data_IF_732635717293
#
_entry.id   IF_732635717293
#
_cell.length_a   1.000
_cell.length_b   1.000
_cell.length_c   1.000
_cell.angle_alpha   90.00
_cell.angle_beta   90.00
_cell.angle_gamma   90.00
#
_symmetry.space_group_name_H-M   'P 1'
#
loop_
_entity.id
_entity.type
_entity.pdbx_description
1 polymer ?
#
# COMPACT_ATOMS: atom_id res chain seq x y z
N UNK A 1 18.51 27.11 8.91
CA UNK A 1 19.03 25.70 9.04
C UNK A 1 17.96 24.76 8.15
N UNK A 2 18.56 23.85 7.43
CA UNK A 2 17.69 23.08 6.63
C UNK A 2 17.10 22.33 7.43
N UNK A 3 15.71 21.88 7.47
CA UNK A 3 15.00 20.69 7.95
C UNK A 3 15.52 19.64 7.84
N UNK A 4 16.09 18.60 8.58
CA UNK A 4 16.25 17.17 8.48
C UNK A 4 15.20 16.80 7.67
N UNK A 5 15.48 15.92 6.85
CA UNK A 5 14.66 15.37 5.71
C UNK A 5 13.38 14.65 6.36
N UNK A 6 12.37 14.86 5.73
CA UNK A 6 10.87 13.61 6.20
C UNK A 6 11.28 12.27 5.71
N UNK A 7 10.92 11.30 6.02
CA UNK A 7 11.14 9.60 5.52
C UNK A 7 9.56 8.90 5.27
N UNK A 8 9.41 7.98 4.52
CA UNK A 8 8.09 7.19 4.23
C UNK A 8 8.46 5.98 4.45
N UNK A 9 7.14 5.95 5.65
CA UNK A 9 6.62 4.24 5.61
C UNK A 9 5.52 4.00 4.86
N UNK A 10 4.88 2.98 4.04
CA UNK A 10 3.89 2.86 3.28
C UNK A 10 3.65 1.36 3.63
N UNK A 11 2.54 1.10 4.45
CA UNK A 11 1.63 -0.13 4.86
C UNK A 11 0.65 -0.33 3.35
N UNK A 12 1.19 -1.70 2.47
CA UNK A 12 0.31 -2.10 1.45
C UNK A 12 -0.58 -3.61 1.75
N UNK A 13 -1.58 -2.75 2.23
CA UNK A 13 -2.65 -4.55 2.10
C UNK A 13 -2.84 -5.02 0.93
N UNK A 14 -2.35 -6.14 0.29
CA UNK A 14 -3.19 -6.86 -1.01
C UNK A 14 -3.97 -7.41 -1.13
N UNK A 15 -5.13 -7.14 -1.30
CA UNK A 15 -6.77 -8.00 -0.80
C UNK A 15 -7.18 -7.97 0.21
N UNK A 16 -6.28 -6.59 1.17
CA UNK A 16 -7.38 -6.57 2.04
C UNK A 16 -8.82 -5.46 2.20
N UNK A 17 -8.64 -4.61 1.48
CA UNK A 17 -9.92 -3.80 1.70
C UNK A 17 -11.00 -4.21 1.80
N UNK A 18 -11.32 -5.38 1.36
CA UNK A 18 -12.33 -5.64 1.41
C UNK A 18 -13.05 -6.80 2.93
N UNK A 19 -11.89 -6.80 3.55
CA UNK A 19 -12.10 -6.97 5.19
C UNK A 19 -11.84 -6.00 6.09
N UNK A 20 -12.10 -4.71 5.69
CA UNK A 20 -12.03 -3.32 6.63
C UNK A 20 -13.70 -3.40 7.11
N UNK A 21 -13.75 -3.47 8.26
CA UNK A 21 -14.93 -3.41 9.46
C UNK A 21 -14.29 -1.83 10.46
N UNK A 22 -15.76 -1.25 10.71
CA UNK A 22 -15.97 -0.70 11.41
C UNK A 22 -15.36 -0.42 12.85
N UNK A 23 -15.37 -1.99 13.46
CA UNK A 23 -14.14 -1.97 14.71
C UNK A 23 -12.35 -1.46 14.00
N UNK A 24 -12.35 -1.53 13.40
CA UNK A 24 -10.57 -1.17 12.89
C UNK A 24 -10.47 0.52 13.12
N UNK A 25 -10.38 0.33 14.38
CA UNK A 25 -10.79 1.87 14.83
C UNK A 25 -9.00 3.09 14.26
N UNK A 26 -7.71 2.35 14.34
CA UNK A 26 -6.26 2.61 13.74
C UNK A 26 -6.89 2.95 12.25
N UNK A 27 -7.18 1.79 11.57
CA UNK A 27 -7.48 2.53 10.32
C UNK A 27 -8.07 3.43 9.81
N UNK A 28 -9.48 3.63 10.24
CA UNK A 28 -10.54 4.83 10.25
C UNK A 28 -9.86 5.88 10.91
N UNK A 29 -8.98 5.65 12.08
CA UNK A 29 -8.18 6.90 12.32
C UNK A 29 -7.49 7.83 11.46
N UNK A 30 -6.62 7.31 11.05
CA UNK A 30 -5.46 7.07 9.96
C UNK A 30 -6.44 7.93 8.88
N UNK A 31 -7.38 7.05 8.18
CA UNK A 31 -7.97 7.58 7.13
C UNK A 31 -8.48 9.19 7.27
N UNK A 32 -9.00 8.98 8.71
CA UNK A 32 -9.67 10.60 8.91
C UNK A 32 -8.66 11.78 8.81
N UNK A 33 -7.40 11.43 8.87
CA UNK A 33 -6.32 12.30 8.34
C UNK A 33 -6.02 12.51 7.09
N UNK A 34 -6.57 12.01 6.08
CA UNK A 34 -6.36 11.82 4.55
C UNK A 34 -5.31 11.33 4.10
N UNK A 35 -4.31 10.56 4.95
CA UNK A 35 -3.64 9.82 4.90
C UNK A 35 -3.43 8.46 4.40
N UNK A 36 -4.60 8.42 4.04
CA UNK A 36 -5.14 6.99 3.07
C UNK A 36 -5.00 6.68 1.47
N UNK A 37 -4.46 5.97 0.75
CA UNK A 37 -5.21 5.66 -0.69
C UNK A 37 -5.63 4.45 -0.84
N UNK A 38 -7.10 4.50 -1.59
CA UNK A 38 -7.19 3.08 -2.00
C UNK A 38 -6.06 3.36 -3.85
N UNK A 39 -6.00 2.13 -4.37
CA UNK A 39 -5.43 2.25 -5.26
C UNK A 39 -6.23 1.35 -6.81
N UNK A 40 -6.55 2.88 -7.33
CA UNK A 40 -7.50 1.95 -8.46
C UNK A 40 -6.23 1.91 -10.12
N UNK A 41 -7.14 0.66 -9.83
CA UNK A 41 -6.06 -0.57 -11.12
C UNK A 41 -6.66 -0.22 -12.31
N UNK A 42 -5.62 -0.82 -13.68
CA UNK A 42 -5.98 -1.07 -14.69
C UNK A 42 -6.84 -1.99 -14.86
N UNK A 43 -7.92 -2.81 -15.93
CA UNK A 43 -8.46 -4.20 -16.07
C UNK A 43 -7.98 -5.04 -15.96
N UNK A 44 -7.81 -5.80 -14.85
CA UNK A 44 -7.38 -7.27 -14.94
C UNK A 44 -7.00 -7.97 -16.51
N UNK A 45 -5.77 -8.57 -16.57
CA UNK A 45 -5.88 -9.71 -17.75
C UNK A 45 -7.44 -10.61 -17.47
N UNK A 46 -7.53 -11.27 -18.63
CA UNK A 46 -8.78 -12.35 -17.95
C UNK A 46 -8.08 -13.52 -17.70
N UNK A 47 -6.66 -13.83 -17.62
CA UNK A 47 -6.23 -15.27 -17.24
C UNK A 47 -5.28 -14.47 -16.03
N UNK A 48 -4.91 -13.40 -15.47
CA UNK A 48 -3.48 -12.82 -14.54
C UNK A 48 -4.00 -13.94 -13.13
N UNK A 49 -2.49 -13.93 -12.79
CA UNK A 49 -2.55 -15.20 -11.71
C UNK A 49 -2.88 -14.19 -10.50
N UNK A 50 -2.57 -14.11 -9.61
CA UNK A 50 -2.86 -14.13 -8.20
C UNK A 50 -1.16 -13.45 -7.79
N UNK A 51 0.00 -13.88 -7.93
CA UNK A 51 0.99 -13.36 -8.05
C UNK A 51 1.22 -12.52 -9.36
N UNK A 52 1.18 -12.09 -10.49
CA UNK A 52 1.22 -11.50 -11.74
C UNK A 52 0.38 -10.01 -11.14
N UNK A 53 -1.04 -10.40 -10.47
CA UNK A 53 -1.83 -9.15 -9.91
C UNK A 53 -1.03 -8.71 -8.91
N UNK A 54 -0.63 -9.35 -7.95
CA UNK A 54 -0.06 -8.58 -7.02
C UNK A 54 1.47 -7.62 -7.30
N UNK A 55 2.08 -8.36 -8.39
CA UNK A 55 3.20 -7.41 -9.00
C UNK A 55 2.84 -6.00 -9.82
N UNK A 56 1.56 -6.07 -10.24
CA UNK A 56 0.94 -5.72 -11.41
C UNK A 56 0.38 -4.45 -10.71
N UNK A 57 -0.02 -4.27 -9.56
CA UNK A 57 -0.73 -3.42 -8.39
C UNK A 57 0.20 -3.18 -7.77
N UNK A 58 1.49 -3.90 -7.19
CA UNK A 58 2.43 -2.99 -6.89
C UNK A 58 3.16 -2.07 -7.92
N UNK A 59 3.24 -2.40 -8.99
CA UNK A 59 3.98 -1.96 -10.35
C UNK A 59 3.47 -0.25 -10.65
N UNK A 60 1.64 -0.61 -10.28
CA UNK A 60 0.87 1.18 -10.17
C UNK A 60 1.39 1.49 -9.03
N UNK A 61 1.29 1.15 -7.69
CA UNK A 61 1.80 2.02 -6.27
C UNK A 61 2.88 2.75 -7.05
N UNK A 62 4.12 1.97 -7.48
CA UNK A 62 5.54 2.76 -7.76
C UNK A 62 5.94 3.52 -8.68
N UNK A 63 4.50 3.56 -9.64
CA UNK A 63 4.73 4.39 -11.30
C UNK A 63 5.57 3.45 -12.14
N UNK A 64 5.41 2.13 -12.08
CA UNK A 64 6.41 1.45 -12.81
C UNK A 64 5.43 0.58 -13.65
N UNK A 65 3.89 0.79 -14.08
CA UNK A 65 3.13 -0.33 -14.74
C UNK A 65 3.09 0.45 -16.28
N UNK A 66 3.91 0.99 -16.49
CA UNK A 66 3.93 1.65 -17.64
C UNK A 66 5.36 0.65 -18.65
N UNK A 67 6.40 0.96 -17.96
CA UNK A 67 7.73 0.06 -18.20
C UNK A 67 7.33 -1.60 -18.25
N UNK A 68 6.57 -2.22 -17.12
CA UNK A 68 6.11 -3.36 -16.76
C UNK A 68 5.27 -3.56 -18.22
N UNK A 69 4.15 -3.03 -18.51
CA UNK A 69 3.51 -3.20 -19.79
C UNK A 69 4.33 -3.17 -21.04
N UNK A 70 4.80 -2.07 -21.50
CA UNK A 70 5.57 -2.04 -22.76
C UNK A 70 6.50 -3.51 -22.45
N UNK A 71 7.47 -3.63 -21.59
CA UNK A 71 8.30 -4.94 -21.90
C UNK A 71 7.40 -6.37 -21.74
N UNK A 72 5.98 -6.16 -21.78
CA UNK A 72 5.62 -7.67 -22.46
C UNK A 72 5.15 -8.73 -21.87
N UNK A 73 5.51 -8.51 -20.23
CA UNK A 73 5.66 -9.26 -19.16
C UNK A 73 4.03 -10.09 -18.59
N UNK A 74 3.33 -9.39 -19.25
CA UNK A 74 1.88 -9.85 -19.54
C UNK A 74 1.46 -10.64 -20.82
N UNK A 75 2.04 -10.74 -21.28
CA UNK A 75 2.06 -11.60 -22.85
C UNK A 75 3.10 -12.67 -22.89
N UNK A 76 2.53 -13.96 -22.48
CA UNK A 76 3.42 -15.15 -23.05
C UNK A 76 3.68 -14.65 -24.28
N UNK A 77 4.95 -14.68 -24.78
CA UNK A 77 5.80 -15.63 -25.84
C UNK A 77 7.25 -15.02 -25.78
N UNK A 78 7.89 -16.00 -25.69
CA UNK A 78 9.62 -15.74 -24.82
C UNK A 78 9.72 -14.93 -26.50
N UNK A 79 10.46 -13.52 -26.49
CA UNK A 79 11.48 -13.39 -27.27
C UNK A 79 12.16 -12.45 -26.82
N UNK A 80 13.24 -12.46 -25.99
CA UNK A 80 14.85 -12.03 -26.19
C UNK A 80 14.98 -10.72 -26.99
N UNK A 81 15.05 -9.37 -26.67
CA UNK A 81 15.56 -8.44 -27.34
C UNK A 81 15.41 -7.33 -26.34
N UNK A 82 16.72 -6.50 -25.72
CA UNK A 82 16.71 -5.22 -25.60
C UNK A 82 15.97 -4.91 -24.39
N UNK A 83 16.51 -4.81 -23.06
CA UNK A 83 16.39 -5.02 -21.79
C UNK A 83 15.91 -2.92 -21.94
N UNK A 84 14.78 -2.69 -22.04
CA UNK A 84 13.67 -1.04 -21.58
C UNK A 84 14.34 -1.36 -19.53
N UNK A 85 15.47 -1.32 -19.13
CA UNK A 85 15.63 -1.26 -17.45
C UNK A 85 15.12 -0.12 -17.15
N UNK A 86 14.32 -0.74 -16.44
CA UNK A 86 13.06 -0.03 -15.29
C UNK A 86 13.87 0.55 -14.66
N UNK A 87 13.97 2.46 -14.95
CA UNK A 87 14.54 2.88 -14.03
C UNK A 87 14.42 2.89 -12.73
N UNK A 88 15.59 2.56 -11.74
CA UNK A 88 15.42 2.23 -10.45
C UNK A 88 15.19 3.52 -9.52
N UNK A 89 14.57 3.18 -8.39
CA UNK A 89 14.21 4.01 -7.33
C UNK A 89 15.11 5.33 -7.29
N UNK A 90 16.12 4.65 -7.05
CA UNK A 90 17.57 5.85 -6.95
C UNK A 90 17.61 6.72 -8.17
N UNK A 91 18.00 6.17 -9.59
CA UNK A 91 17.41 6.83 -10.37
C UNK A 91 16.43 8.11 -10.72
N UNK A 92 15.33 7.10 -10.25
CA UNK A 92 13.79 8.38 -10.31
C UNK A 92 13.77 8.90 -9.44
N UNK A 93 14.28 9.00 -8.14
CA UNK A 93 14.14 9.68 -7.01
C UNK A 93 15.40 10.37 -6.35
N UNK A 94 16.23 11.10 -7.34
CA UNK A 94 17.84 11.52 -7.03
C UNK A 94 18.48 10.69 -5.60
N UNK A 95 18.46 9.45 -5.69
CA UNK A 95 19.31 8.80 -4.76
C UNK A 95 18.75 7.80 -3.67
N UNK A 96 17.42 7.71 -3.53
CA UNK A 96 16.37 7.48 -2.73
C UNK A 96 16.61 5.97 -2.56
N UNK A 97 17.37 5.46 -1.04
CA UNK A 97 17.03 4.27 -0.67
C UNK A 97 15.94 3.93 -0.23
N UNK A 98 15.49 2.99 -0.77
CA UNK A 98 14.19 2.17 -0.90
C UNK A 98 14.48 0.98 -0.45
N UNK A 99 13.41 0.55 0.89
CA UNK A 99 13.37 -1.10 1.18
C UNK A 99 11.92 -1.93 0.97
N UNK A 100 11.94 -2.87 0.98
CA UNK A 100 10.52 -3.40 0.62
C UNK A 100 10.57 -5.20 1.61
N UNK A 101 9.54 -5.04 2.66
CA UNK A 101 9.75 -6.33 3.41
C UNK A 101 8.10 -6.49 2.64
N UNK A 102 8.42 -8.53 2.23
CA UNK A 102 7.23 -8.77 1.70
C UNK A 102 7.21 -10.39 1.95
N UNK A 103 6.47 -11.80 1.35
CA UNK A 103 6.54 -12.83 1.50
C UNK A 103 5.90 -13.32 0.47
N UNK A 104 5.51 -12.22 -0.51
CA UNK A 104 5.27 -12.80 -2.32
C UNK A 104 6.83 -12.80 -2.85
N UNK A 105 7.22 -13.88 -3.71
CA UNK A 105 8.66 -14.17 -4.19
C UNK A 105 8.70 -13.18 -5.54
N UNK A 106 7.38 -13.03 -6.05
CA UNK A 106 7.00 -12.12 -7.59
C UNK A 106 7.30 -11.00 -7.14
N UNK A 107 6.96 -10.42 -6.02
CA UNK A 107 6.95 -9.00 -5.64
C UNK A 107 8.21 -8.45 -5.09
N UNK A 108 9.28 -9.50 -4.52
CA UNK A 108 10.43 -9.42 -4.30
C UNK A 108 11.12 -9.29 -5.38
N UNK A 109 11.40 -10.05 -6.08
CA UNK A 109 12.07 -10.37 -7.88
C UNK A 109 11.71 -9.03 -8.29
N UNK A 110 10.75 -8.18 -8.42
CA UNK A 110 10.17 -7.12 -9.03
C UNK A 110 10.62 -5.91 -8.43
N UNK A 111 10.85 -5.84 -6.77
CA UNK A 111 11.26 -4.67 -6.14
C UNK A 111 12.66 -4.82 -6.12
N UNK A 112 13.35 -5.83 -6.32
CA UNK A 112 14.80 -5.64 -6.61
C UNK A 112 15.17 -5.24 -7.89
N UNK A 113 14.54 -5.63 -9.09
CA UNK A 113 14.42 -4.79 -10.73
C UNK A 113 14.31 -3.27 -10.65
N UNK A 114 13.51 -3.33 -9.57
CA UNK A 114 13.15 -1.77 -9.32
C UNK A 114 14.20 -1.21 -8.48
N UNK A 115 15.57 -1.71 -7.76
CA UNK A 115 16.22 -1.15 -6.78
C UNK A 115 15.68 -0.70 -5.55
N UNK A 116 14.64 -1.65 -5.27
CA UNK A 116 14.37 -1.44 -3.67
C UNK A 116 15.58 -2.76 -3.00
N UNK A 117 15.92 -2.60 -1.82
CA UNK A 117 16.73 -3.30 -0.91
C UNK A 117 15.22 -4.41 -0.66
N UNK A 118 15.65 -5.82 -0.81
CA UNK A 118 14.32 -6.73 -0.08
C UNK A 118 14.96 -7.24 1.05
N UNK A 119 14.06 -6.93 1.45
CA UNK A 119 14.24 -7.62 3.43
C UNK A 119 13.66 -8.66 3.60
N UNK A 120 13.78 -9.29 4.45
CA UNK A 120 12.92 -10.81 5.14
C UNK A 120 12.03 -10.42 6.09
N UNK A 121 10.77 -10.56 6.17
CA UNK A 121 9.93 -10.47 7.32
C UNK A 121 10.14 -11.09 8.05
N UNK A 122 10.68 -12.38 7.93
CA UNK A 122 10.68 -13.38 9.08
C UNK A 122 11.71 -12.89 9.92
N UNK A 123 12.66 -12.77 9.24
CA UNK A 123 13.73 -12.01 10.23
C UNK A 123 13.51 -10.86 11.39
N UNK A 124 12.66 -10.35 10.90
CA UNK A 124 11.21 -8.68 11.89
C UNK A 124 10.74 -9.50 12.71
N UNK A 125 10.26 -11.05 12.34
CA UNK A 125 8.85 -11.53 13.34
C UNK A 125 10.18 -12.55 14.14
N UNK A 126 10.59 -12.02 15.70
CA UNK A 126 11.18 -12.98 15.64
C UNK A 126 10.96 -14.40 16.30
N UNK A 127 11.86 -15.39 15.68
CA UNK A 127 11.11 -17.06 15.56
C UNK A 127 10.82 -17.21 16.83
N UNK A 128 9.92 -17.15 17.72
CA UNK A 128 9.60 -17.83 18.72
C UNK A 128 7.80 -17.88 18.16
N UNK A 129 7.28 -18.88 18.59
CA UNK A 129 5.94 -19.45 18.13
C UNK A 129 4.91 -18.97 18.81
N UNK A 130 5.31 -18.08 19.17
CA UNK A 130 4.10 -17.16 19.84
C UNK A 130 4.60 -15.50 19.78
N UNK A 131 3.69 -14.59 19.41
CA UNK A 131 3.86 -13.06 19.34
C UNK A 131 2.52 -12.85 20.35
N UNK A 132 3.45 -12.03 21.59
CA UNK A 132 2.37 -11.61 22.39
C UNK A 132 2.27 -10.37 22.05
N UNK A 133 1.51 -9.47 22.37
CA UNK A 133 1.26 -7.96 22.19
C UNK A 133 2.73 -7.37 21.82
N UNK A 134 4.01 -7.72 22.58
CA UNK A 134 5.23 -7.57 22.53
C UNK A 134 5.43 -7.15 20.92
N UNK A 135 4.88 -8.63 20.06
CA UNK A 135 5.76 -8.34 19.21
C UNK A 135 5.34 -7.18 17.86
N UNK A 136 4.02 -7.24 18.56
CA UNK A 136 3.73 -6.08 16.97
C UNK A 136 4.37 -4.56 17.71
N UNK A 137 5.00 -4.63 18.80
CA UNK A 137 5.48 -3.10 19.14
C UNK A 137 6.55 -2.78 18.63
N UNK A 138 7.35 -4.17 18.88
CA UNK A 138 8.69 -4.45 18.40
C UNK A 138 8.63 -4.11 16.93
N UNK A 139 7.73 -4.67 16.24
CA UNK A 139 7.89 -4.68 14.67
C UNK A 139 7.81 -3.23 14.43
N UNK A 140 7.12 -2.05 15.21
CA UNK A 140 6.74 -0.92 14.48
C UNK A 140 7.85 -0.38 14.70
N UNK A 141 8.53 -0.36 15.84
CA UNK A 141 10.08 0.14 16.07
C UNK A 141 10.97 -0.35 15.38
N UNK A 142 10.97 -1.54 14.97
CA UNK A 142 12.38 -1.74 14.00
C UNK A 142 12.08 -1.33 12.55
N UNK A 143 10.58 -1.31 11.89
CA UNK A 143 10.20 -0.35 10.62
C UNK A 143 10.56 1.02 10.95
N UNK A 144 9.96 1.75 11.78
CA UNK A 144 11.04 3.26 12.11
C UNK A 144 12.48 2.99 12.28
N UNK A 145 12.96 2.01 12.94
CA UNK A 145 14.42 2.35 13.10
C UNK A 145 15.01 1.89 11.42
N UNK A 146 14.49 0.98 10.99
CA UNK A 146 15.41 1.52 9.30
C UNK A 146 15.18 2.52 8.59
N UNK A 147 13.93 3.48 9.21
CA UNK A 147 13.72 4.95 8.85
C UNK A 147 14.54 6.11 9.66
N UNK A 148 15.63 4.77 10.64
CA UNK A 148 16.84 6.06 11.24
C UNK A 148 15.63 7.07 12.42
N UNK A 149 14.59 6.05 12.84
CA UNK A 149 13.92 6.73 13.97
C UNK A 149 14.15 5.68 15.25
N UNK A 150 14.45 6.20 16.22
CA UNK A 150 15.01 5.02 17.26
C UNK A 150 15.17 6.30 18.30
N UNK A 151 13.95 5.38 19.69
CA UNK A 151 14.14 6.00 20.96
C UNK A 151 13.51 7.17 21.06
N UNK A 152 12.53 7.56 19.95
CA UNK A 152 11.61 8.87 20.15
C UNK A 152 12.48 9.80 19.57
N UNK A 153 14.22 9.71 19.01
CA UNK A 153 14.69 10.56 17.82
C UNK A 153 15.04 10.43 16.83
N UNK A 154 15.49 10.85 15.87
CA UNK A 154 16.11 11.23 14.59
C UNK A 154 17.56 10.72 14.88
N UNK A 155 18.29 9.44 13.85
CA UNK A 155 19.68 9.41 13.55
C UNK A 155 19.40 10.29 12.51
N UNK A 156 21.02 11.23 12.39
CA UNK A 156 21.78 11.58 11.00
C UNK A 156 21.87 10.75 9.65
N UNK A 157 21.72 8.87 10.38
CA UNK A 157 22.21 7.70 9.37
C UNK A 157 20.62 7.65 8.96
N UNK A 158 20.29 6.92 8.41
CA UNK A 158 19.45 6.44 7.86
C UNK A 158 19.73 4.99 6.94
N UNK A 159 19.10 4.15 7.23
CA UNK A 159 19.36 3.06 6.06
C UNK A 159 18.27 3.37 4.99
N UNK A 160 17.58 3.87 5.01
CA UNK A 160 15.99 3.92 4.20
C UNK A 160 15.33 5.15 4.34
N UNK A 161 15.13 5.69 3.21
CA UNK A 161 14.30 6.94 2.91
C UNK A 161 12.91 6.45 2.64
N UNK A 162 12.52 5.02 2.37
CA UNK A 162 11.35 4.97 2.13
C UNK A 162 11.04 3.77 2.10
N UNK A 163 10.32 2.76 2.96
CA UNK A 163 10.30 1.57 3.47
C UNK A 163 9.14 1.22 2.68
N UNK A 164 8.44 0.04 1.98
CA UNK A 164 6.97 -0.52 2.06
C UNK A 164 7.13 -1.86 3.12
N UNK A 165 5.97 -2.02 4.02
CA UNK A 165 5.27 -3.23 4.30
C UNK A 165 4.53 -3.70 3.20
N UNK A 166 4.31 -5.00 2.30
CA UNK A 166 3.53 -6.04 1.94
C UNK A 166 2.84 -6.75 2.86
N UNK A 167 1.37 -6.89 2.74
CA UNK A 167 0.89 -7.92 3.84
C UNK A 167 -0.43 -8.50 2.90
N UNK A 168 0.12 -9.57 2.17
CA UNK A 168 -1.16 -10.32 1.37
C UNK A 168 -2.18 -11.19 2.20
N UNK A 169 -3.60 -10.91 1.40
CA UNK A 169 -4.27 -11.79 2.11
C UNK A 169 -4.17 -13.26 2.14
N UNK A 170 -4.17 -14.00 3.24
CA UNK A 170 -3.64 -15.06 3.04
C UNK A 170 -2.40 -15.54 3.25
N UNK A 171 -1.47 -14.58 3.80
CA UNK A 171 -0.32 -14.56 4.14
C UNK A 171 0.32 -15.17 5.39
N UNK A 172 -0.88 -15.29 6.27
CA UNK A 172 -0.58 -15.52 7.66
C UNK A 172 0.41 -15.02 8.56
N UNK A 173 0.22 -13.72 8.57
CA UNK A 173 1.85 -13.39 8.89
C UNK A 173 1.44 -13.24 10.46
N UNK A 174 0.68 -14.29 11.45
CA UNK A 174 0.70 -14.03 12.67
C UNK A 174 -0.08 -15.48 12.98
N UNK A 175 0.35 -16.34 13.73
CA UNK A 175 0.05 -18.08 13.70
C UNK A 175 -1.71 -17.48 14.87
N UNK A 176 -2.11 -16.43 15.37
CA UNK A 176 -2.84 -16.01 16.09
C UNK A 176 -3.85 -15.22 16.23
N UNK A 177 -3.98 -14.20 15.24
CA UNK A 177 -5.05 -13.72 14.37
C UNK A 177 -5.03 -13.91 12.98
N UNK A 178 -6.25 -14.75 12.92
CA UNK A 178 -6.64 -15.34 11.70
C UNK A 178 -6.85 -14.34 10.64
N UNK A 179 -6.63 -12.88 10.71
CA UNK A 179 -7.05 -11.49 9.70
C UNK A 179 -5.94 -10.45 9.31
N UNK A 180 -5.20 -10.94 8.57
CA UNK A 180 -4.23 -10.12 8.37
C UNK A 180 -4.60 -8.51 8.11
N UNK A 181 -6.11 -8.11 8.28
CA UNK A 181 -6.36 -6.86 8.57
C UNK A 181 -6.05 -6.35 10.31
N UNK A 182 -6.30 -7.79 10.96
CA UNK A 182 -6.77 -7.08 12.33
C UNK A 182 -4.94 -7.23 12.39
N UNK A 183 -4.05 -7.81 11.95
CA UNK A 183 -2.37 -7.47 11.93
C UNK A 183 -2.50 -6.12 11.67
N UNK A 184 -2.44 -5.49 10.42
CA UNK A 184 -2.24 -4.18 10.17
C UNK A 184 -3.17 -3.00 10.67
N UNK A 185 -3.81 -3.34 11.40
CA UNK A 185 -4.69 -2.48 12.50
C UNK A 185 -4.21 -2.37 13.63
N UNK A 186 -3.40 -3.19 14.41
CA UNK A 186 -2.76 -2.82 15.58
C UNK A 186 -1.60 -2.54 15.16
N UNK A 187 -0.62 -3.34 14.04
CA UNK A 187 0.57 -2.46 13.68
C UNK A 187 0.50 -1.11 13.27
N UNK A 188 -0.43 -0.17 12.68
CA UNK A 188 -0.80 0.99 12.78
C UNK A 188 -1.10 1.72 14.09
N UNK A 189 -1.62 1.15 14.80
CA UNK A 189 -1.81 1.70 16.24
C UNK A 189 -0.89 2.08 16.88
N UNK A 190 0.22 0.68 17.15
CA UNK A 190 1.36 1.05 17.37
C UNK A 190 2.47 1.94 16.50
N UNK A 191 2.28 2.04 15.36
CA UNK A 191 2.98 3.39 15.21
C UNK A 191 2.52 4.36 15.13
N UNK A 192 1.38 4.87 14.94
CA UNK A 192 0.85 6.33 15.74
C UNK A 192 0.98 6.18 16.75
N UNK A 193 0.81 5.23 17.87
CA UNK A 193 1.47 5.17 19.14
C UNK A 193 2.39 5.89 19.47
N UNK A 194 4.11 5.47 18.92
CA UNK A 194 5.32 6.35 18.62
C UNK A 194 5.15 7.25 17.92
N UNK A 195 4.32 7.85 16.88
CA UNK A 195 5.27 8.66 16.15
C UNK A 195 3.70 10.01 16.19
N UNK A 196 3.09 10.44 17.15
CA UNK A 196 2.23 11.18 17.50
C UNK A 196 2.46 12.70 17.21
N UNK A 197 1.14 13.01 16.83
CA UNK A 197 1.36 14.51 16.51
C UNK A 197 2.16 15.52 17.48
N UNK A 198 3.43 16.67 16.88
CA UNK A 198 4.01 17.29 17.76
C UNK A 198 5.14 16.23 18.58
N UNK A 199 6.03 15.17 17.90
CA UNK A 199 6.82 14.33 18.76
C UNK A 199 8.51 14.54 16.92
N UNK A 200 9.16 14.62 17.59
CA UNK A 200 10.41 14.56 16.04
C UNK A 200 9.96 13.41 15.59
N UNK A 201 9.21 12.59 15.58
CA UNK A 201 9.12 11.45 14.39
C UNK A 201 7.93 11.67 13.85
N UNK A 202 7.01 12.10 14.49
CA UNK A 202 5.86 12.21 13.94
C UNK A 202 5.24 13.37 12.91
N UNK A 203 6.82 14.47 13.32
CA UNK A 203 6.72 15.76 12.30
C UNK A 203 7.63 15.15 11.00
N UNK A 204 8.01 14.24 10.74
CA UNK A 204 8.88 13.80 9.59
C UNK A 204 8.54 12.09 9.46
N UNK A 205 7.63 11.52 9.82
CA UNK A 205 7.64 10.86 8.91
C UNK A 205 6.04 10.50 8.41
N UNK A 206 6.07 10.10 6.77
CA UNK A 206 5.24 10.34 6.31
C UNK A 206 4.66 8.70 6.39
N UNK A 207 3.54 8.68 7.20
CA UNK A 207 2.91 7.25 7.12
C UNK A 207 1.78 6.95 6.16
N UNK A 208 1.56 6.15 5.24
CA UNK A 208 0.62 5.65 4.12
C UNK A 208 -0.19 4.29 4.54
N UNK A 209 -1.09 3.92 4.43
CA UNK A 209 -1.83 3.31 3.56
C UNK A 209 -2.31 2.93 2.35
N UNK A 210 -2.06 1.81 2.02
CA UNK A 210 -3.06 1.60 0.98
C UNK A 210 -3.37 -0.37 0.83
N UNK A 211 -4.64 0.31 0.13
CA UNK A 211 -5.03 -1.09 0.94
C UNK A 211 -5.90 -1.05 -0.86
N UNK A 212 -5.85 -2.58 -1.28
CA UNK A 212 -5.86 -3.06 -2.87
C UNK A 212 -7.53 -4.12 -2.35
N UNK A 213 -8.37 -4.29 -3.41
CA UNK A 213 -9.67 -4.79 -3.31
C UNK A 213 -9.16 -6.42 -4.02
N UNK A 214 -7.84 -6.82 -4.57
CA UNK A 214 -7.64 -8.06 -4.95
C UNK A 214 -8.33 -8.67 -6.05
N UNK A 215 -8.50 -10.07 -6.18
CA UNK A 215 -9.46 -10.80 -6.80
C UNK A 215 -11.21 -10.98 -6.10
N UNK A 216 -11.86 -9.70 -6.86
CA UNK A 216 -13.49 -9.75 -6.34
C UNK A 216 -13.87 -10.33 -6.95
N UNK A 217 -14.44 -11.76 -6.38
CA UNK A 217 -15.79 -12.51 -6.51
C UNK A 217 -16.84 -11.88 -6.43
N UNK A 218 -17.87 -12.49 -7.50
CA UNK A 218 -19.53 -11.69 -7.28
C UNK A 218 -20.08 -12.67 -5.73
N UNK A 219 -19.11 -13.17 -5.22
CA UNK A 219 -19.96 -13.48 -3.75
C UNK A 219 -19.25 -12.48 -3.25
N UNK A 220 -18.23 -11.97 -3.00
CA UNK A 220 -17.65 -10.92 -2.02
C UNK A 220 -18.76 -9.53 -2.20
N UNK A 221 -19.76 -9.98 -1.40
CA UNK A 221 -20.49 -8.18 -0.50
C UNK A 221 -19.65 -7.70 -0.05
N UNK A 222 -18.94 -6.79 -0.53
CA UNK A 222 -18.27 -6.00 0.69
C UNK A 222 -19.42 -5.91 1.78
N UNK A 223 -19.47 -6.47 3.29
CA UNK A 223 -20.22 -5.99 3.79
C UNK A 223 -20.15 -4.24 4.24
N UNK A 224 -19.18 -3.75 4.32
CA UNK A 224 -19.83 -2.10 3.64
C UNK A 224 -21.23 -1.98 2.86
N UNK A 225 -21.94 -1.97 3.52
CA UNK A 225 -23.53 -1.63 2.53
C UNK A 225 -23.49 0.12 2.89
N UNK A 226 -22.71 0.80 1.88
CA UNK A 226 -22.99 1.77 1.34
C UNK A 226 -23.47 2.35 0.42
N UNK A 227 -24.76 1.53 0.28
CA UNK A 227 -26.01 1.64 -0.24
C UNK A 227 -26.88 2.29 0.95
N UNK A 228 -26.83 3.60 1.64
CA UNK A 228 -27.67 4.51 1.97
C UNK A 228 -29.11 4.65 0.77
N UNK A 229 -29.78 3.77 1.05
CA UNK A 229 -31.19 3.85 0.48
C UNK A 229 -31.92 5.08 0.49
N UNK A 230 -31.12 5.87 1.19
CA UNK A 230 -31.45 7.13 0.75
C UNK A 230 -30.91 8.05 0.30
N UNK A 231 -30.09 7.78 -1.14
CA UNK A 231 -29.76 8.87 -1.19
C UNK A 231 -30.89 9.58 -2.32
N UNK A 232 -31.26 10.18 -2.07
CA UNK A 232 -31.88 11.00 -2.97
C UNK A 232 -30.87 11.98 -3.99
N UNK A 233 -30.91 11.28 -5.24
CA UNK A 233 -30.36 12.12 -6.33
C UNK A 233 -30.32 13.29 -6.54
N UNK A 234 -29.49 14.43 -5.67
CA UNK A 234 -29.65 15.96 -6.54
C UNK A 234 -28.90 15.74 -7.93
N UNK A 235 -29.77 16.24 -8.78
CA UNK A 235 -29.07 16.40 -9.75
C UNK A 235 -28.15 17.31 -10.14
N UNK A 236 -27.92 18.17 -9.43
CA UNK A 236 -27.47 19.55 -9.86
C UNK A 236 -26.02 18.74 -9.03
N UNK A 237 -25.82 17.92 -7.94
CA UNK A 237 -24.68 17.52 -7.05
C UNK A 237 -23.66 16.40 -8.17
N UNK A 238 -24.55 15.73 -8.73
CA UNK A 238 -23.84 15.39 -9.95
C UNK A 238 -23.50 15.79 -10.87
N UNK A 239 -23.09 17.35 -10.95
CA UNK A 239 -22.51 18.11 -12.05
C UNK A 239 -21.21 18.42 -11.54
N UNK A 240 -21.06 18.03 -9.82
CA UNK A 240 -19.73 18.40 -9.53
C UNK A 240 -19.14 17.09 -9.02
N UNK A 241 -19.10 16.67 -10.01
CA UNK A 241 -18.26 15.20 -10.23
C UNK A 241 -16.71 15.71 -10.41
N UNK A 242 -15.99 15.57 -8.71
CA UNK A 242 -14.56 15.26 -8.75
C UNK A 242 -14.31 14.60 -10.07
N UNK A 243 -13.85 15.07 -11.10
CA UNK A 243 -13.12 14.20 -12.79
C UNK A 243 -11.70 13.81 -12.05
N UNK A 244 -11.79 13.28 -10.89
CA UNK A 244 -9.86 13.56 -10.53
C UNK A 244 -9.49 12.32 -10.34
N UNK A 245 -8.42 12.05 -11.21
CA UNK A 245 -7.33 11.34 -11.09
C UNK A 245 -7.23 9.73 -11.50
N UNK A 246 -8.43 9.36 -11.57
CA UNK A 246 -8.76 8.11 -12.24
C UNK A 246 -8.56 7.71 -13.32
N UNK A 247 -9.48 8.39 -14.04
CA UNK A 247 -9.64 8.29 -15.62
C UNK A 247 -8.04 8.72 -16.24
N UNK A 248 -7.18 9.74 -15.57
CA UNK A 248 -6.03 10.67 -15.76
C UNK A 248 -4.81 10.43 -15.35
N UNK A 249 -3.75 9.66 -15.36
CA UNK A 249 -2.34 9.60 -15.44
C UNK A 249 -1.02 10.81 -15.77
N UNK A 250 -0.91 11.71 -14.75
CA UNK A 250 -0.47 12.32 -15.79
C UNK A 250 -1.27 13.32 -16.35
N UNK A 251 -0.75 13.62 -17.64
CA UNK A 251 -1.32 14.02 -19.10
C UNK A 251 -1.97 12.93 -19.60
N UNK A 252 -2.43 11.93 -19.28
CA UNK A 252 -2.67 10.84 -20.20
C UNK A 252 -4.24 9.98 -19.52
N UNK A 253 -4.83 10.00 -20.73
CA UNK A 253 -5.92 9.44 -20.14
C UNK A 253 -6.17 7.94 -20.24
N UNK A 254 -6.74 7.16 -19.00
CA UNK A 254 -6.93 6.06 -18.52
C UNK A 254 -8.01 5.81 -19.01
N UNK A 255 -7.89 4.69 -20.02
CA UNK A 255 -9.12 4.24 -20.99
C UNK A 255 -9.32 2.67 -20.52
N UNK A 256 -8.12 2.07 -19.24
CA UNK A 256 -8.09 1.00 -18.57
C UNK A 256 -9.04 0.93 -17.21
N UNK A 257 -9.74 1.79 -16.92
CA UNK A 257 -10.15 1.82 -15.30
C UNK A 257 -11.75 1.23 -15.50
N UNK A 258 -12.02 0.16 -14.82
CA UNK A 258 -13.47 0.01 -15.01
C UNK A 258 -14.38 0.77 -13.93
N UNK A 259 -15.46 1.20 -14.95
CA UNK A 259 -16.52 2.58 -14.34
C UNK A 259 -17.22 1.66 -12.81
N UNK A 260 -17.32 0.47 -12.69
CA UNK A 260 -17.48 -0.59 -11.80
C UNK A 260 -16.55 0.01 -10.79
N UNK A 261 -15.24 0.05 -10.55
CA UNK A 261 -13.96 -0.28 -9.60
C UNK A 261 -14.52 1.41 -9.01
N UNK A 262 -14.68 2.47 -10.01
CA UNK A 262 -14.81 3.34 -9.91
C UNK A 262 -16.04 4.27 -9.12
N UNK A 263 -17.22 3.21 -8.72
CA UNK A 263 -18.18 3.38 -8.55
C UNK A 263 -18.02 2.40 -6.67
N UNK A 264 -16.97 1.74 -6.36
CA UNK A 264 -16.58 1.06 -5.14
C UNK A 264 -15.89 2.17 -4.78
N UNK A 265 -15.19 3.10 -5.46
CA UNK A 265 -14.25 4.47 -5.02
C UNK A 265 -15.06 5.39 -4.09
N UNK A 266 -16.14 5.72 -5.06
CA UNK A 266 -16.99 6.68 -4.45
C UNK A 266 -17.45 6.33 -3.45
N UNK A 267 -17.97 5.08 -2.81
CA UNK A 267 -18.52 4.93 -1.60
C UNK A 267 -17.44 4.77 -0.88
N UNK A 268 -16.12 4.95 -0.73
CA UNK A 268 -15.08 5.01 0.58
C UNK A 268 -14.56 6.09 0.47
N UNK A 269 -14.72 6.99 -0.79
CA UNK A 269 -14.31 8.61 -0.23
C UNK A 269 -15.17 9.16 0.36
N UNK A 270 -16.88 8.70 0.41
CA UNK A 270 -17.49 9.33 1.71
C UNK A 270 -17.82 8.83 2.87
N UNK A 271 -16.72 8.18 3.00
CA UNK A 271 -16.38 7.64 5.04
C UNK A 271 -15.57 8.71 5.40
N UNK A 272 -15.41 9.72 4.61
CA UNK A 272 -14.75 10.55 5.77
C UNK A 272 -15.31 12.01 5.59
N UNK A 273 -16.90 11.93 6.65
CA UNK A 273 -17.43 12.77 6.76
C UNK A 273 -18.24 12.27 8.33
#
# INVERSE_FOLDING_TARGET
MADKPSRALILYGDGLARFIHPSHAHLHSLASTANCGFLSLPNAPPSESEDDRTVREFAVLVDAFETLNKNGQFSSEVKSQKSSLIPTMSERFMGMKAAILSNNSGLQSFGEKLGFNVLNLNGLFGNSNTPPVSSIDNLASKLLSLLGFQEGKIKESNQFDLVILHVGSGENLSANSGNDVEFLNALLGAIMSIAKPGTEIGSRLLLSLVMSYGSVSKADEPGLSILSTKYEKNPNLSALFPNQSYTMRGESQRNDVSVQEILLYRLTGCCMR
#
